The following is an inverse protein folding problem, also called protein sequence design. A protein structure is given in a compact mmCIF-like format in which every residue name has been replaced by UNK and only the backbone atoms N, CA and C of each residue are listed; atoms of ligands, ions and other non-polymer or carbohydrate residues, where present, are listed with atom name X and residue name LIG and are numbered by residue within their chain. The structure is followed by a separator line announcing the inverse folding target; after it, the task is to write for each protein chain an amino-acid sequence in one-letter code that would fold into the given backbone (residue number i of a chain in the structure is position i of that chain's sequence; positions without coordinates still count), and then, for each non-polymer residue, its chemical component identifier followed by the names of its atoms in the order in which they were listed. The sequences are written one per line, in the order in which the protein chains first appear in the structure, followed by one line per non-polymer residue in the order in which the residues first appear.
data_IF_197147987042
#
_entry.id   IF_197147987042
#
_cell.length_a   1.000
_cell.length_b   1.000
_cell.length_c   1.000
_cell.angle_alpha   90.00
_cell.angle_beta   90.00
_cell.angle_gamma   90.00
#
_symmetry.space_group_name_H-M   'P 1'
#
loop_
_entity.id
_entity.type
_entity.pdbx_description
1 polymer ?
#
# COMPACT_ATOMS: atom_id res chain seq x y z
N UNK A 1 -17.66 23.97 -0.81
CA UNK A 1 -16.65 25.08 0.32
C UNK A 1 -15.71 23.39 1.09
N UNK A 2 -15.09 22.87 0.49
CA UNK A 2 -14.23 21.74 1.09
C UNK A 2 -13.29 22.06 2.11
N UNK A 3 -13.55 21.09 2.92
CA UNK A 3 -12.46 20.77 4.26
C UNK A 3 -11.21 20.34 3.93
N UNK A 4 -10.14 21.36 3.63
CA UNK A 4 -9.10 20.96 3.47
C UNK A 4 -8.72 20.37 4.80
N UNK A 5 -7.75 19.00 5.16
CA UNK A 5 -7.24 18.70 6.12
C UNK A 5 -5.67 19.11 6.56
N UNK A 6 -5.64 20.34 7.46
CA UNK A 6 -4.37 20.85 7.06
C UNK A 6 -3.44 20.14 7.69
N UNK A 7 -3.60 18.94 8.72
CA UNK A 7 -2.67 18.56 9.50
C UNK A 7 -2.26 16.71 8.79
N UNK A 8 -2.71 16.51 7.68
CA UNK A 8 -2.38 15.37 6.96
C UNK A 8 -1.54 15.25 6.12
N UNK A 9 -0.32 13.94 5.86
CA UNK A 9 0.51 13.56 5.02
C UNK A 9 0.27 14.16 3.36
N UNK A 10 0.99 14.42 2.92
CA UNK A 10 0.97 14.93 1.10
C UNK A 10 0.58 13.78 0.44
N UNK A 11 0.39 12.23 1.32
CA UNK A 11 -0.07 11.10 0.36
C UNK A 11 -1.07 10.63 0.85
N UNK A 12 -2.10 11.84 2.39
CA UNK A 12 -3.87 11.02 2.73
C UNK A 12 -4.13 11.26 1.69
N UNK A 13 -4.92 9.94 1.57
CA UNK A 13 -6.04 9.84 0.76
C UNK A 13 -5.62 9.13 -0.73
N UNK A 14 -4.45 8.97 -1.13
CA UNK A 14 -3.65 8.45 -1.75
C UNK A 14 -3.66 6.83 -2.21
N UNK A 15 -3.87 6.50 -3.17
CA UNK A 15 -3.61 4.53 -3.27
C UNK A 15 -2.06 4.58 -3.33
N UNK A 16 -1.53 3.91 -2.38
CA UNK A 16 0.19 3.95 -2.25
C UNK A 16 0.60 2.74 -2.91
N UNK A 17 1.47 2.24 -2.67
CA UNK A 17 2.60 0.90 -2.82
C UNK A 17 3.21 1.21 -2.20
N UNK A 18 3.51 0.40 -0.70
CA UNK A 18 4.13 0.55 0.56
C UNK A 18 5.19 -0.83 0.24
N UNK A 19 6.08 -0.64 0.04
CA UNK A 19 7.26 -1.97 -0.23
C UNK A 19 8.14 -2.01 0.84
N UNK A 20 8.09 -2.95 1.36
CA UNK A 20 8.81 -3.66 2.44
C UNK A 20 10.41 -3.46 1.94
N UNK A 21 11.23 -4.13 3.24
CA UNK A 21 12.91 -4.81 2.90
C UNK A 21 12.14 -6.25 3.10
N UNK A 22 11.18 -7.01 3.38
CA UNK A 22 10.45 -8.60 3.72
C UNK A 22 10.11 -8.76 2.57
N UNK A 23 9.29 -10.21 1.87
CA UNK A 23 8.85 -10.83 1.10
C UNK A 23 7.35 -10.01 0.91
N UNK A 24 6.92 -9.14 1.52
CA UNK A 24 5.95 -8.06 1.36
C UNK A 24 5.67 -6.61 0.80
N UNK A 25 4.66 -6.57 0.17
CA UNK A 25 4.30 -5.20 -0.69
C UNK A 25 2.64 -4.92 -0.31
N UNK A 26 2.43 -4.11 0.24
CA UNK A 26 1.24 -3.37 0.40
C UNK A 26 0.83 -2.50 -0.49
N UNK A 27 -0.28 -2.60 -1.04
CA UNK A 27 -1.54 -1.90 -1.66
C UNK A 27 -2.40 -1.17 -1.15
N UNK A 28 -2.56 -0.37 -0.77
CA UNK A 28 -4.18 0.97 -0.15
C UNK A 28 -3.32 2.51 -0.41
N UNK A 29 -5.14 2.57 0.36
CA UNK A 29 -5.26 4.44 0.34
C UNK A 29 -4.39 4.40 1.87
N UNK A 30 -3.53 5.23 1.66
CA UNK A 30 -3.11 6.16 3.01
C UNK A 30 -3.73 6.91 3.44
N UNK A 31 -4.29 6.66 4.92
CA UNK A 31 -4.87 7.24 5.51
C UNK A 31 -3.93 8.26 6.84
N UNK A 32 -2.58 7.95 6.75
CA UNK A 32 -1.35 8.72 7.38
C UNK A 32 -0.10 8.03 7.36
N UNK A 33 1.41 8.69 7.56
CA UNK A 33 2.27 9.23 7.77
C UNK A 33 2.67 9.20 9.02
N UNK A 34 3.19 8.44 9.86
CA UNK A 34 3.40 8.26 11.58
C UNK A 34 5.02 8.18 11.56
N UNK A 35 5.18 8.54 12.36
CA UNK A 35 6.67 7.86 13.44
C UNK A 35 6.97 6.47 12.92
N UNK A 36 5.82 5.72 14.08
CA UNK A 36 5.58 4.50 13.92
C UNK A 36 5.60 3.33 12.67
N UNK A 37 5.53 4.48 11.56
CA UNK A 37 4.60 3.86 9.79
C UNK A 37 3.94 4.81 9.57
N UNK A 38 3.31 3.50 8.31
CA UNK A 38 2.54 3.86 7.42
C UNK A 38 1.15 3.67 7.62
N UNK A 39 0.26 4.20 7.59
CA UNK A 39 -1.10 3.96 8.09
C UNK A 39 -2.01 3.67 6.34
N UNK A 40 -2.63 1.99 6.16
CA UNK A 40 -3.11 2.30 5.15
C UNK A 40 -4.87 1.83 5.60
N UNK A 41 -5.50 2.18 5.01
CA UNK A 41 -6.89 1.74 4.23
C UNK A 41 -7.18 0.69 3.38
N UNK A 42 -8.10 -0.14 3.45
CA UNK A 42 -8.39 -1.05 2.08
C UNK A 42 -7.39 -1.32 1.91
N UNK A 43 -6.39 -2.16 2.11
CA UNK A 43 -5.29 -2.84 1.41
C UNK A 43 -5.27 -4.30 1.33
N UNK A 44 -4.53 -4.49 -0.11
CA UNK A 44 -4.00 -5.37 -0.48
C UNK A 44 -3.13 -5.58 -0.30
N UNK A 45 -2.39 -7.29 0.13
CA UNK A 45 -1.12 -7.70 0.24
C UNK A 45 -0.61 -9.14 -0.58
N UNK A 46 0.66 -8.87 -1.39
CA UNK A 46 1.33 -9.72 -1.94
C UNK A 46 2.22 -9.77 -0.95
N UNK A 47 2.38 -11.50 -0.95
CA UNK A 47 3.81 -12.02 -0.13
C UNK A 47 4.32 -12.71 -1.26
N UNK A 48 5.91 -12.56 -1.61
CA UNK A 48 6.39 -13.28 -2.49
C UNK A 48 6.84 -14.77 -1.57
N UNK A 49 6.22 -15.84 -2.48
CA UNK A 49 6.16 -17.43 -2.31
C UNK A 49 5.42 -17.84 -1.18
N UNK A 50 4.08 -17.07 -0.98
CA UNK A 50 3.37 -17.28 -0.75
C UNK A 50 2.33 -18.70 -1.37
N UNK A 51 2.25 -19.71 -0.97
CA UNK A 51 1.58 -21.10 -1.92
C UNK A 51 -0.14 -20.41 -1.92
N UNK A 52 -0.44 -19.88 -1.62
CA UNK A 52 -1.99 -19.11 -2.17
C UNK A 52 -2.54 -18.25 -2.68
N UNK A 53 -1.12 -17.59 -2.78
CA UNK A 53 -0.84 -16.51 -4.01
C UNK A 53 -0.76 -17.02 -5.40
N UNK A 54 -1.01 -18.94 -5.69
CA UNK A 54 -1.17 -18.75 -6.80
C UNK A 54 -0.05 -18.99 -7.96
N UNK A 55 1.39 -18.48 -7.38
CA UNK A 55 2.05 -18.07 -8.14
C UNK A 55 2.83 -16.92 -8.88
N UNK A 56 1.78 -16.14 -8.42
CA UNK A 56 1.67 -14.70 -8.96
C UNK A 56 2.93 -13.95 -8.31
N UNK A 57 3.63 -13.55 -9.16
CA UNK A 57 4.81 -12.90 -9.10
C UNK A 57 4.46 -11.35 -8.57
N UNK A 58 5.31 -10.80 -8.00
CA UNK A 58 5.00 -9.49 -7.85
C UNK A 58 4.72 -8.11 -8.70
N UNK A 59 5.54 -8.95 -9.66
CA UNK A 59 5.08 -7.75 -10.99
C UNK A 59 3.93 -8.01 -11.35
N UNK A 60 3.00 -9.39 -11.29
CA UNK A 60 1.72 -9.40 -11.86
C UNK A 60 0.97 -8.86 -11.14
N UNK A 61 1.09 -8.74 -9.64
CA UNK A 61 0.72 -8.26 -8.68
C UNK A 61 0.68 -6.56 -8.90
N UNK A 62 1.56 -5.94 -8.88
CA UNK A 62 1.33 -4.69 -9.45
C UNK A 62 0.58 -4.33 -10.89
N UNK A 63 0.91 -5.20 -11.79
CA UNK A 63 0.47 -5.00 -13.01
C UNK A 63 -1.40 -4.68 -13.04
N UNK A 64 -1.79 -6.16 -12.26
CA UNK A 64 -3.05 -6.22 -11.87
C UNK A 64 -3.44 -4.89 -11.26
N UNK A 65 -2.97 -4.92 -10.09
CA UNK A 65 -3.22 -3.20 -9.56
C UNK A 65 -3.75 -2.11 -10.18
N UNK A 66 -2.49 -1.94 -10.97
CA UNK A 66 -2.73 -0.91 -12.12
C UNK A 66 -3.44 -0.40 -13.12
N UNK A 67 -3.90 -2.04 -13.53
CA UNK A 67 -5.46 -1.84 -14.63
C UNK A 67 -6.41 -2.10 -14.08
N UNK A 68 -6.58 -2.85 -12.52
CA UNK A 68 -8.18 -2.36 -11.92
C UNK A 68 -8.03 -2.16 -10.50
N UNK A 69 -6.97 -1.66 -10.06
CA UNK A 69 -7.11 -1.44 -8.64
C UNK A 69 -6.49 -2.60 -7.76
N UNK A 70 -6.43 -2.24 -6.72
CA UNK A 70 -6.40 -3.09 -5.51
C UNK A 70 -7.41 -4.12 -4.90
N UNK A 71 -7.46 -5.34 -4.39
CA UNK A 71 -8.38 -6.16 -4.08
C UNK A 71 -8.08 -6.39 -2.68
N UNK A 72 -9.02 -4.92 -1.63
CA UNK A 72 -8.59 -5.01 -0.44
C UNK A 72 -8.71 -6.70 0.40
N UNK A 73 -8.14 -6.84 1.00
CA UNK A 73 -8.05 -8.54 1.98
C UNK A 73 -7.97 -7.36 3.71
N UNK A 74 -7.07 -6.40 3.74
CA UNK A 74 -7.10 -5.65 4.92
C UNK A 74 -7.85 -4.89 5.20
N UNK A 75 -8.64 -4.23 6.10
CA UNK A 75 -9.69 -2.98 6.39
C UNK A 75 -8.59 -2.07 6.89
N UNK A 76 -7.90 -2.43 7.29
CA UNK A 76 -6.72 -0.93 8.46
C UNK A 76 -5.50 -1.89 8.57
N UNK A 77 -4.08 -1.36 8.24
CA UNK A 77 -2.91 -1.94 8.56
C UNK A 77 -1.76 -0.78 8.86
N UNK A 78 -1.52 -1.18 9.90
CA UNK A 78 -0.05 0.20 10.05
C UNK A 78 1.10 -0.91 9.46
N UNK A 79 1.91 -0.48 8.50
CA UNK A 79 2.98 -1.27 8.00
C UNK A 79 4.30 -0.54 8.86
N UNK A 80 4.78 -0.86 9.37
CA UNK A 80 5.98 -0.29 10.68
C UNK A 80 6.96 0.12 9.56
N UNK A 81 7.67 1.20 10.46
CA UNK A 81 8.32 2.57 9.95
C UNK A 81 9.66 1.42 9.26
N UNK A 82 10.37 0.30 10.09
CA UNK A 82 11.49 -0.14 9.69
C UNK A 82 11.27 -1.10 8.53
N UNK A 83 10.10 -1.51 8.06
CA UNK A 83 9.96 -2.36 7.22
C UNK A 83 10.06 -1.88 5.96
N UNK A 84 9.81 -0.67 5.78
CA UNK A 84 9.22 0.16 4.62
C UNK A 84 10.08 0.21 3.95
N UNK A 85 10.90 0.26 2.94
CA UNK A 85 11.83 0.59 1.99
C UNK A 85 11.49 1.63 1.32
N UNK A 86 10.38 2.10 0.60
CA UNK A 86 9.90 2.49 -0.45
C UNK A 86 8.25 3.23 -0.53
N UNK A 87 7.64 3.97 -0.86
CA UNK A 87 6.19 4.36 -0.36
C UNK A 87 6.05 5.22 -2.00
N UNK A 88 5.46 4.53 -2.74
CA UNK A 88 5.15 5.36 -4.18
C UNK A 88 3.65 5.64 -4.00
N UNK A 89 3.53 5.90 -5.57
CA UNK A 89 1.85 6.40 -5.79
C UNK A 89 1.23 5.16 -6.38
N UNK A 90 0.23 4.23 -6.71
CA UNK A 90 0.20 3.54 -7.53
C UNK A 90 0.00 3.99 -8.68
N UNK A 91 -0.57 5.05 -9.50
CA UNK A 91 -0.43 6.40 -10.56
C UNK A 91 0.72 6.57 -10.88
N UNK A 92 1.66 6.69 -10.42
CA UNK A 92 3.21 6.33 -10.97
C UNK A 92 4.11 5.69 -11.73
N UNK A 93 3.07 4.61 -11.25
CA UNK A 93 3.53 3.03 -12.36
C UNK A 93 3.08 2.86 -13.25
#
# INVERSE_FOLDING_TARGET
MGTFHHDKHALHGITVIVETHGPELFIGRCDDIVAEGVLLRDADVHREGDPAAAGKSRADFLDHARRFGAWPKLSRILVPAESVREIRRLGEI
#
